data_IF_686658307898
#
_entry.id   IF_686658307898
#
_cell.length_a   1.000
_cell.length_b   1.000
_cell.length_c   1.000
_cell.angle_alpha   90.00
_cell.angle_beta   90.00
_cell.angle_gamma   90.00
#
_symmetry.space_group_name_H-M   'P 1'
#
loop_
_entity.id
_entity.type
_entity.pdbx_description
1 polymer ?
#
# COMPACT_ATOMS: atom_id res chain seq x y z
N UNK A 1 3.80 16.04 -18.16
CA UNK A 1 5.44 15.84 -17.85
C UNK A 1 5.92 14.54 -17.37
N UNK A 2 6.00 13.27 -17.97
CA UNK A 2 6.10 12.13 -17.38
C UNK A 2 7.58 11.37 -16.78
N UNK A 3 8.14 12.43 -16.85
CA UNK A 3 9.58 12.49 -16.13
C UNK A 3 9.50 13.10 -14.50
N UNK A 4 8.21 13.88 -14.13
CA UNK A 4 7.82 13.84 -12.69
C UNK A 4 6.60 12.92 -11.99
N UNK A 5 7.09 12.39 -10.68
CA UNK A 5 6.12 11.64 -10.03
C UNK A 5 5.18 13.03 -9.23
N UNK A 6 4.29 12.01 -8.83
CA UNK A 6 3.48 12.69 -7.89
C UNK A 6 3.94 12.58 -6.07
N UNK A 7 4.06 13.60 -5.44
CA UNK A 7 4.36 13.61 -4.27
C UNK A 7 3.42 12.83 -3.12
N UNK A 8 3.12 12.19 -3.39
CA UNK A 8 2.20 11.59 -2.64
C UNK A 8 2.83 10.20 -2.29
N UNK A 9 3.92 10.18 -1.33
CA UNK A 9 4.90 9.81 -0.80
C UNK A 9 5.40 9.21 0.53
N UNK A 10 4.92 8.20 1.06
CA UNK A 10 4.85 7.90 2.22
C UNK A 10 6.28 6.73 3.00
N UNK A 11 6.52 7.25 3.79
CA UNK A 11 8.02 6.82 4.42
C UNK A 11 7.76 5.76 4.90
N UNK A 12 8.44 4.86 4.91
CA UNK A 12 8.43 3.01 5.20
C UNK A 12 9.89 2.98 6.38
N UNK A 13 9.53 2.61 6.87
CA UNK A 13 10.70 1.58 7.73
C UNK A 13 10.83 0.52 8.06
N UNK A 14 11.85 -0.40 7.82
CA UNK A 14 11.64 -1.83 8.45
C UNK A 14 13.24 -2.43 9.18
N UNK A 15 12.99 -3.16 9.83
CA UNK A 15 14.49 -3.83 10.64
C UNK A 15 13.86 -5.00 10.62
N UNK A 16 15.12 -5.77 10.58
CA UNK A 16 15.77 -7.47 11.12
C UNK A 16 16.11 -7.34 12.64
N UNK A 17 14.87 -8.46 13.04
CA UNK A 17 14.81 -8.04 14.54
C UNK A 17 15.14 -9.90 14.72
N UNK A 18 15.70 -9.84 15.88
CA UNK A 18 16.03 -11.46 16.10
C UNK A 18 15.60 -11.50 17.79
N UNK A 19 15.44 -12.43 18.27
CA UNK A 19 14.94 -12.77 19.50
C UNK A 19 13.49 -13.30 19.81
N UNK A 20 12.78 -12.87 18.94
CA UNK A 20 11.54 -12.72 19.20
C UNK A 20 10.66 -13.98 19.26
N UNK A 21 9.86 -14.36 19.77
CA UNK A 21 8.97 -15.44 19.89
C UNK A 21 7.63 -14.78 19.35
N UNK A 22 7.16 -15.22 18.25
CA UNK A 22 6.19 -15.53 17.54
C UNK A 22 5.80 -16.68 16.82
N UNK A 23 4.26 -17.02 16.35
CA UNK A 23 3.98 -17.72 15.56
C UNK A 23 4.02 -17.76 14.10
N UNK A 24 5.18 -18.42 13.37
CA UNK A 24 5.75 -18.24 12.30
C UNK A 24 4.48 -18.30 11.05
N UNK A 25 3.57 -19.25 11.37
CA UNK A 25 2.62 -19.14 10.28
C UNK A 25 1.32 -18.49 9.98
N UNK A 26 2.04 -16.94 10.58
CA UNK A 26 1.14 -15.63 10.58
C UNK A 26 1.93 -14.40 10.29
N UNK A 27 1.56 -13.64 9.69
CA UNK A 27 2.12 -11.94 9.26
C UNK A 27 1.16 -11.62 10.43
N UNK A 28 1.42 -10.67 11.35
CA UNK A 28 1.13 -9.48 12.62
C UNK A 28 1.04 -8.23 11.71
N UNK A 29 -0.19 -7.57 11.82
CA UNK A 29 -0.45 -6.42 11.37
C UNK A 29 -1.16 -5.62 12.45
N UNK A 30 -0.82 -4.40 12.93
CA UNK A 30 -0.74 -3.27 13.58
C UNK A 30 -1.38 -2.31 12.90
N UNK A 31 -2.92 -2.19 13.59
CA UNK A 31 -3.63 -0.86 12.82
C UNK A 31 -3.84 0.06 14.39
N UNK A 32 -3.98 1.35 13.88
CA UNK A 32 -3.91 2.64 14.90
C UNK A 32 -3.10 3.65 14.83
N UNK A 33 -3.31 4.48 15.36
CA UNK A 33 -2.14 5.76 15.26
C UNK A 33 -1.39 5.49 16.50
N UNK A 34 -1.80 4.90 17.34
CA UNK A 34 -0.75 4.38 18.62
C UNK A 34 0.45 3.86 17.98
N UNK A 35 0.46 2.72 16.85
CA UNK A 35 1.74 2.27 16.18
C UNK A 35 2.14 2.90 14.66
N UNK A 36 1.35 3.17 14.08
CA UNK A 36 1.65 3.94 12.69
C UNK A 36 0.69 4.96 12.32
N UNK A 37 0.65 6.27 12.47
CA UNK A 37 -0.15 7.15 12.20
C UNK A 37 -0.59 7.44 10.28
N UNK A 38 -1.84 7.13 10.37
CA UNK A 38 -2.32 7.40 8.75
C UNK A 38 -1.61 5.86 7.85
N UNK A 39 -0.93 4.70 8.24
CA UNK A 39 -0.34 3.66 8.25
C UNK A 39 -0.61 2.37 9.21
N UNK A 40 -0.14 1.64 9.17
CA UNK A 40 0.38 0.46 9.68
C UNK A 40 1.94 0.23 9.89
N UNK A 41 1.81 -1.33 10.91
CA UNK A 41 2.82 -1.50 11.35
C UNK A 41 2.90 -3.05 11.43
N UNK A 42 3.69 -3.90 10.74
CA UNK A 42 3.43 -5.24 10.54
C UNK A 42 4.88 -6.06 10.57
N UNK A 43 4.74 -7.47 11.42
CA UNK A 43 5.52 -8.46 11.62
C UNK A 43 5.89 -9.47 10.33
N UNK A 44 6.52 -9.68 10.03
CA UNK A 44 6.71 -10.20 9.01
C UNK A 44 7.19 -11.57 9.09
N UNK A 45 7.10 -12.90 9.49
CA UNK A 45 8.05 -13.98 10.18
C UNK A 45 9.44 -14.38 8.59
N UNK A 46 10.51 -14.49 8.71
CA UNK A 46 11.42 -15.56 8.11
C UNK A 46 11.29 -16.36 8.41
N UNK A 47 11.78 -16.61 9.96
CA UNK A 47 11.82 -18.01 10.18
C UNK A 47 12.00 -18.10 11.53
N UNK A 48 11.93 -19.10 12.75
CA UNK A 48 11.60 -19.32 14.33
C UNK A 48 12.70 -18.05 14.84
N UNK A 49 13.73 -17.25 14.37
CA UNK A 49 14.14 -16.20 15.26
C UNK A 49 14.30 -15.32 14.63
N UNK A 50 14.12 -14.69 13.07
CA UNK A 50 14.24 -13.25 12.58
C UNK A 50 12.84 -13.11 11.72
N UNK A 51 12.59 -11.99 12.15
CA UNK A 51 11.66 -11.06 11.42
C UNK A 51 11.49 -9.70 10.97
N UNK A 52 10.95 -9.67 9.70
CA UNK A 52 10.63 -8.33 9.17
C UNK A 52 10.15 -7.54 10.19
N UNK A 53 10.28 -6.43 10.54
CA UNK A 53 9.06 -5.71 11.61
C UNK A 53 9.61 -4.75 10.85
N UNK A 54 8.24 -3.56 10.45
CA UNK A 54 8.08 -3.02 9.83
C UNK A 54 6.84 -1.78 10.47
N UNK A 55 7.02 -0.04 9.78
CA UNK A 55 5.93 0.29 9.44
C UNK A 55 6.32 1.22 8.55
N UNK A 56 5.17 1.86 8.24
CA UNK A 56 4.76 3.10 7.37
C UNK A 56 3.65 3.97 7.50
N UNK A 57 4.19 5.05 7.63
CA UNK A 57 3.37 6.37 7.75
C UNK A 57 2.95 7.07 6.81
N UNK A 58 1.50 7.44 7.11
CA UNK A 58 0.61 8.25 6.28
C UNK A 58 1.54 9.19 5.85
N UNK A 59 1.42 10.30 4.81
CA UNK A 59 2.17 11.42 4.42
C UNK A 59 1.74 12.56 5.48
N UNK A 60 0.58 12.83 5.43
CA UNK A 60 0.22 13.36 6.60
C UNK A 60 0.72 14.10 8.29
N UNK A 61 1.66 13.07 8.23
CA UNK A 61 1.75 12.42 9.72
C UNK A 61 3.58 12.45 9.59
N UNK A 62 4.35 12.05 8.23
CA UNK A 62 5.30 12.09 8.23
C UNK A 62 6.16 12.85 9.35
N UNK A 63 5.96 14.19 9.56
CA UNK A 63 6.67 14.93 10.15
C UNK A 63 6.53 14.94 11.23
N UNK A 64 5.26 14.33 12.19
CA UNK A 64 4.96 14.52 13.36
C UNK A 64 5.55 13.10 13.63
N UNK A 65 5.52 11.84 12.99
CA UNK A 65 6.19 10.49 13.26
C UNK A 65 7.42 10.10 12.57
N UNK A 66 8.46 10.47 12.55
CA UNK A 66 9.76 10.32 11.88
C UNK A 66 9.59 8.56 11.84
N UNK A 67 10.10 8.26 11.20
CA UNK A 67 9.26 6.54 11.10
C UNK A 67 10.07 5.65 11.41
N UNK A 68 11.76 6.06 11.13
CA UNK A 68 12.65 5.24 11.89
C UNK A 68 12.38 5.26 13.44
N UNK A 69 11.94 6.70 13.96
CA UNK A 69 12.00 6.79 15.47
C UNK A 69 10.52 5.82 16.05
N UNK A 70 9.28 6.32 14.95
CA UNK A 70 8.15 5.57 15.29
C UNK A 70 8.93 4.04 15.36
N UNK A 71 9.48 3.42 14.27
CA UNK A 71 9.94 1.99 14.60
C UNK A 71 10.72 1.53 15.18
N UNK A 72 11.51 2.58 15.79
CA UNK A 72 11.98 1.77 17.23
C UNK A 72 11.22 1.92 18.48
N UNK A 73 10.63 3.03 19.06
CA UNK A 73 9.31 3.03 19.64
C UNK A 73 7.97 1.96 19.48
N UNK A 74 7.94 1.48 18.01
CA UNK A 74 6.99 0.62 18.13
C UNK A 74 7.98 -0.60 18.51
N UNK A 75 8.99 -1.17 18.51
CA UNK A 75 9.86 -2.41 18.98
C UNK A 75 9.82 -2.23 20.30
N UNK A 76 10.45 -1.48 20.74
CA UNK A 76 10.47 -1.25 22.44
C UNK A 76 8.93 -1.41 23.14
N UNK A 77 7.74 -0.80 22.58
CA UNK A 77 6.59 -1.39 23.81
C UNK A 77 6.22 -2.36 22.91
N UNK A 78 6.10 -3.12 22.23
CA UNK A 78 5.50 -4.52 21.47
C UNK A 78 6.26 -5.55 21.70
N UNK A 79 7.78 -5.75 21.45
CA UNK A 79 9.07 -6.81 21.62
C UNK A 79 9.91 -5.90 22.90
N UNK A 80 9.81 -5.85 24.03
CA UNK A 80 10.48 -5.65 24.96
C UNK A 80 11.65 -6.21 24.84
N UNK A 81 12.95 -6.48 25.11
CA UNK A 81 14.34 -6.82 25.03
C UNK A 81 14.74 -7.42 23.45
N UNK A 82 14.06 -7.23 22.51
CA UNK A 82 14.38 -7.53 20.74
C UNK A 82 15.42 -7.03 20.61
N UNK A 83 16.43 -8.16 19.77
CA UNK A 83 17.76 -7.35 19.06
C UNK A 83 17.59 -6.61 17.51
N UNK A 84 17.47 -5.92 17.57
CA UNK A 84 17.67 -5.02 16.24
C UNK A 84 19.01 -4.97 15.32
N UNK A 85 18.76 -6.10 14.09
CA UNK A 85 20.07 -6.18 13.58
C UNK A 85 20.83 -5.30 12.56
N UNK A 86 19.40 -4.95 11.85
CA UNK A 86 19.37 -3.92 10.67
C UNK A 86 18.14 -3.34 10.61
N UNK A 87 18.29 -1.71 10.11
CA UNK A 87 17.46 -1.14 9.68
C UNK A 87 17.26 -0.33 8.34
N UNK A 88 15.95 -0.68 7.17
CA UNK A 88 15.81 -0.32 5.91
C UNK A 88 14.97 0.85 5.44
N UNK A 89 14.92 0.91 4.60
CA UNK A 89 13.76 2.37 4.65
C UNK A 89 13.78 3.04 3.23
N UNK A 90 12.39 3.39 3.26
CA UNK A 90 12.01 3.41 1.25
C UNK A 90 10.95 4.77 1.54
N UNK A 91 10.29 5.53 0.28
CA UNK A 91 9.36 6.31 -0.15
C UNK A 91 8.42 5.60 -0.48
N UNK A 92 7.04 5.31 -0.42
CA UNK A 92 6.27 4.22 -0.85
C UNK A 92 5.45 5.61 -1.56
N UNK A 93 5.20 5.37 -2.84
CA UNK A 93 4.27 6.03 -4.22
C UNK A 93 2.98 5.90 -4.22
N UNK A 94 2.56 6.81 -2.98
CA UNK A 94 0.70 6.18 -2.65
C UNK A 94 0.17 7.32 -3.22
N UNK A 95 0.27 7.89 -4.24
CA UNK A 95 -0.62 8.32 -4.87
C UNK A 95 -1.26 7.93 -6.03
N UNK A 96 -1.83 8.58 -6.90
CA UNK A 96 -2.24 8.10 -8.13
C UNK A 96 -2.47 9.71 -9.39
N UNK A 97 -1.43 10.05 -9.67
CA UNK A 97 -2.03 10.78 -10.97
C UNK A 97 -2.46 10.35 -12.09
N UNK A 98 -3.15 10.84 -12.88
CA UNK A 98 -3.55 10.66 -14.27
C UNK A 98 -2.36 11.46 -15.09
N UNK A 99 -1.47 10.50 -14.93
CA UNK A 99 -0.42 10.82 -16.14
C UNK A 99 -0.38 9.43 -17.30
N UNK A 100 0.17 10.12 -18.23
CA UNK A 100 1.08 9.00 -19.47
C UNK A 100 1.62 7.91 -19.00
N UNK A 101 1.56 6.40 -19.31
CA UNK A 101 2.33 5.69 -18.99
C UNK A 101 3.88 5.43 -19.75
N UNK A 102 3.32 5.81 -20.72
CA UNK A 102 4.64 5.88 -22.11
C UNK A 102 4.21 7.06 -22.68
N UNK A 103 5.47 7.51 -23.68
CA UNK A 103 5.59 8.46 -24.67
C UNK A 103 6.91 8.24 -25.22
N UNK A 104 6.90 8.67 -26.70
CA UNK A 104 8.51 9.00 -27.03
C UNK A 104 9.53 7.83 -26.98
N UNK A 105 8.93 5.85 -26.72
CA UNK A 105 9.83 5.03 -26.70
C UNK A 105 10.54 5.16 -25.20
N UNK A 106 9.71 6.21 -24.19
CA UNK A 106 9.76 5.88 -22.61
C UNK A 106 8.48 4.79 -22.10
N UNK A 107 8.80 4.14 -21.61
CA UNK A 107 7.67 3.39 -20.60
C UNK A 107 7.70 3.18 -19.36
N UNK A 108 6.87 3.77 -18.64
CA UNK A 108 7.40 3.76 -16.58
C UNK A 108 6.30 2.25 -16.19
N UNK A 109 6.83 1.86 -15.58
CA UNK A 109 6.03 0.45 -14.81
C UNK A 109 6.49 0.67 -13.18
N UNK A 110 5.57 -0.08 -12.08
CA UNK A 110 5.88 -0.41 -10.56
C UNK A 110 5.82 1.57 -9.71
N UNK A 111 6.79 1.42 -9.29
CA UNK A 111 6.73 2.45 -8.28
C UNK A 111 7.16 3.82 -9.44
N UNK A 112 8.07 3.75 -9.96
CA UNK A 112 7.92 4.89 -11.35
C UNK A 112 6.64 5.34 -11.99
N UNK A 113 5.78 4.44 -11.98
CA UNK A 113 4.38 4.67 -12.56
C UNK A 113 3.57 4.93 -11.68
N UNK A 114 3.65 5.48 -10.22
CA UNK A 114 2.96 5.35 -9.05
C UNK A 114 1.92 3.74 -9.36
N UNK A 115 2.28 3.12 -9.60
CA UNK A 115 1.39 1.63 -9.43
C UNK A 115 1.09 1.01 -7.91
N UNK A 116 1.57 1.06 -7.02
CA UNK A 116 1.24 0.80 -5.72
C UNK A 116 -0.43 0.92 -5.55
N UNK A 117 -0.52 0.15 -4.51
CA UNK A 117 -1.76 0.01 -4.38
C UNK A 117 -2.15 0.87 -3.47
N UNK A 118 -2.86 2.50 -2.94
CA UNK A 118 -2.73 3.40 -2.21
C UNK A 118 -3.21 3.47 -0.70
N UNK A 119 -3.57 2.04 -0.49
CA UNK A 119 -4.47 1.79 1.13
C UNK A 119 -3.21 1.03 1.36
N UNK A 120 -3.11 -0.59 1.30
CA UNK A 120 -2.64 -1.39 1.53
C UNK A 120 -0.83 -1.52 1.22
N UNK A 121 -0.61 -0.93 0.24
CA UNK A 121 1.15 -0.15 -0.21
C UNK A 121 1.42 -1.29 -0.58
N UNK A 122 0.70 -2.11 -1.17
CA UNK A 122 1.33 -3.88 -2.04
C UNK A 122 1.95 -3.44 -3.36
N UNK A 123 2.94 -3.37 -3.90
CA UNK A 123 3.19 -2.90 -5.73
C UNK A 123 4.11 -3.99 -5.97
N UNK A 124 4.35 -4.87 -5.54
CA UNK A 124 5.25 -6.20 -6.46
C UNK A 124 4.25 -6.73 -7.22
N UNK A 125 2.76 -6.94 -7.12
CA UNK A 125 2.34 -7.92 -7.93
C UNK A 125 2.17 -6.85 -9.14
N UNK A 126 1.72 -5.57 -9.00
CA UNK A 126 1.09 -4.54 -9.24
C UNK A 126 2.31 -3.73 -10.30
N UNK A 127 3.72 -4.16 -9.87
CA UNK A 127 4.80 -3.79 -10.81
C UNK A 127 5.31 -5.02 -11.88
N UNK A 128 4.50 -6.02 -11.31
CA UNK A 128 5.11 -7.08 -12.21
C UNK A 128 4.02 -7.53 -13.54
N UNK A 129 2.53 -6.62 -13.37
CA UNK A 129 1.49 -6.52 -14.10
C UNK A 129 2.23 -5.62 -15.15
N UNK A 130 2.17 -4.36 -14.55
CA UNK A 130 2.33 -3.01 -15.25
C UNK A 130 3.45 -2.97 -16.12
N UNK A 131 4.83 -3.99 -15.32
CA UNK A 131 6.18 -4.32 -16.33
C UNK A 131 5.47 -5.70 -17.45
N UNK A 132 5.29 -6.20 -17.26
CA UNK A 132 4.27 -7.07 -18.52
C UNK A 132 3.83 -6.29 -19.39
N UNK A 133 2.63 -5.27 -18.94
CA UNK A 133 2.02 -4.76 -20.03
C UNK A 133 3.03 -3.93 -20.83
N UNK A 134 3.80 -2.86 -20.15
CA UNK A 134 4.78 -2.72 -20.77
C UNK A 134 6.06 -2.84 -21.83
N UNK A 135 6.23 -4.33 -21.76
CA UNK A 135 7.23 -5.21 -22.87
C UNK A 135 6.33 -5.23 -23.86
N UNK A 136 4.90 -5.60 -23.59
CA UNK A 136 4.03 -5.85 -24.57
C UNK A 136 3.74 -5.06 -25.38
N UNK A 137 3.89 -3.57 -25.00
CA UNK A 137 3.66 -2.01 -25.55
C UNK A 137 5.11 -1.98 -26.30
N UNK A 138 6.27 -2.10 -26.00
CA UNK A 138 7.45 -1.86 -26.36
C UNK A 138 7.83 -3.08 -27.73
N UNK A 139 7.29 -4.08 -26.93
CA UNK A 139 7.95 -5.00 -28.33
C UNK A 139 6.92 -4.74 -29.40
N UNK A 140 5.29 -4.16 -29.52
CA UNK A 140 4.79 -3.95 -30.49
C UNK A 140 5.27 -2.52 -31.19
N UNK A 141 5.96 -1.28 -30.44
CA UNK A 141 6.23 -0.43 -30.81
C UNK A 141 7.44 -0.41 -31.81
N UNK A 142 8.36 -1.50 -31.51
CA UNK A 142 9.55 -1.90 -32.59
C UNK A 142 9.29 -1.52 -34.12
N UNK A 143 10.43 -1.36 -34.80
CA UNK A 143 10.02 -0.76 -36.23
C UNK A 143 9.00 0.46 -36.39
N UNK A 144 8.33 0.97 -35.56
CA UNK A 144 7.63 1.91 -36.27
C UNK A 144 8.36 3.23 -35.70
N UNK A 145 8.33 3.90 -36.96
CA UNK A 145 9.67 5.51 -37.29
C UNK A 145 8.68 5.92 -36.40
N UNK A 146 7.30 6.73 -36.88
CA UNK A 146 6.54 7.60 -36.16
C UNK A 146 5.93 7.61 -35.20
N UNK A 147 6.09 8.69 -34.40
CA UNK A 147 5.19 8.70 -33.02
C UNK A 147 3.42 8.33 -33.34
N UNK A 148 2.96 9.04 -34.07
CA UNK A 148 1.66 8.99 -33.92
C UNK A 148 1.03 7.38 -34.82
N UNK A 149 2.14 6.57 -35.14
CA UNK A 149 1.60 5.09 -35.11
C UNK A 149 2.02 4.21 -33.68
N UNK A 150 2.40 4.79 -32.49
CA UNK A 150 2.94 4.51 -31.69
C UNK A 150 2.26 4.90 -30.40
N UNK A 151 1.22 6.10 -30.43
CA UNK A 151 0.39 6.77 -29.76
C UNK A 151 -0.45 5.95 -29.41
N UNK A 152 -1.11 4.80 -30.42
CA UNK A 152 -2.40 3.95 -30.45
C UNK A 152 -1.39 2.75 -29.00
N UNK A 153 -0.79 2.49 -29.37
CA UNK A 153 -0.15 1.30 -28.44
C UNK A 153 0.23 2.00 -26.77
N UNK A 154 0.51 2.74 -27.00
CA UNK A 154 0.64 3.57 -25.34
C UNK A 154 -0.64 3.96 -24.94
N UNK A 155 -1.77 4.10 -25.81
CA UNK A 155 -3.15 4.21 -24.87
C UNK A 155 -3.60 2.84 -24.63
N UNK A 156 -3.49 1.83 -25.54
CA UNK A 156 -3.88 0.05 -25.37
C UNK A 156 -2.68 -0.21 -23.28
N UNK A 157 -2.04 0.03 -23.69
CA UNK A 157 -0.67 -0.05 -22.18
C UNK A 157 -1.63 0.52 -21.48
N UNK A 158 -1.94 2.07 -21.77
CA UNK A 158 -2.32 2.75 -20.17
C UNK A 158 -4.31 1.98 -19.41
N UNK A 159 -4.62 1.87 -20.78
CA UNK A 159 -6.35 1.15 -20.87
C UNK A 159 -5.84 -0.11 -19.69
N UNK A 160 -5.07 -1.11 -20.60
CA UNK A 160 -4.66 -2.72 -19.64
C UNK A 160 -4.51 -2.08 -18.46
N UNK A 161 -4.07 -1.20 -17.80
CA UNK A 161 -3.31 -1.17 -17.07
C UNK A 161 -4.34 -0.47 -15.78
N UNK A 162 -5.23 0.30 -16.45
CA UNK A 162 -6.46 0.78 -15.37
C UNK A 162 -7.36 -0.02 -15.29
N UNK A 163 -8.00 -1.16 -16.61
CA UNK A 163 -8.92 -2.09 -15.99
C UNK A 163 -8.20 -3.58 -14.99
N UNK A 164 -6.79 -3.69 -14.94
CA UNK A 164 -6.37 -4.48 -14.14
C UNK A 164 -6.67 -4.29 -12.73
N UNK A 165 -5.52 -2.73 -12.75
CA UNK A 165 -5.78 -2.16 -11.16
C UNK A 165 -5.91 -0.67 -11.25
N UNK A 166 -5.62 0.22 -12.21
CA UNK A 166 -5.97 1.38 -12.19
C UNK A 166 -7.10 2.53 -11.61
N UNK A 167 -8.00 1.75 -12.11
CA UNK A 167 -9.27 2.46 -11.92
C UNK A 167 -9.57 1.60 -10.35
N UNK A 168 -9.33 0.97 -9.70
CA UNK A 168 -10.06 0.36 -8.56
C UNK A 168 -8.91 1.72 -7.66
N UNK A 169 -7.46 1.50 -8.05
CA UNK A 169 -6.58 2.65 -7.35
C UNK A 169 -6.79 3.69 -7.07
N UNK A 170 -7.41 4.65 -7.99
CA UNK A 170 -7.97 5.43 -8.63
C UNK A 170 -9.45 5.44 -7.39
N UNK A 171 -10.46 4.87 -6.91
CA UNK A 171 -11.32 4.89 -6.48
C UNK A 171 -11.08 5.05 -4.82
N UNK A 172 -10.04 3.76 -4.68
CA UNK A 172 -9.05 3.97 -2.90
C UNK A 172 -8.52 5.34 -2.89
N UNK A 173 -7.25 5.69 -3.62
CA UNK A 173 -7.23 7.08 -3.70
C UNK A 173 -7.97 8.10 -2.96
N UNK A 174 -9.11 8.41 -3.50
CA UNK A 174 -10.41 9.31 -3.50
C UNK A 174 -10.77 9.16 -2.00
N UNK A 175 -10.30 7.97 -1.38
CA UNK A 175 -11.18 7.25 -0.15
C UNK A 175 -9.95 7.53 0.84
N UNK A 176 -8.90 7.38 0.59
CA UNK A 176 -7.69 7.45 1.51
C UNK A 176 -7.61 7.96 2.52
N UNK A 177 -7.88 9.25 2.67
CA UNK A 177 -7.52 10.27 3.53
C UNK A 177 -8.85 9.70 4.59
N UNK A 178 -9.86 9.58 4.42
CA UNK A 178 -11.14 9.07 5.27
C UNK A 178 -10.75 7.98 6.61
N UNK A 179 -9.64 6.71 5.71
CA UNK A 179 -9.06 6.05 6.11
C UNK A 179 -8.17 6.17 7.01
N UNK A 180 -7.32 6.81 6.69
CA UNK A 180 -6.11 7.36 7.62
C UNK A 180 -6.43 8.25 8.68
N UNK A 181 -8.33 8.39 9.03
CA UNK A 181 -8.48 9.60 9.67
C UNK A 181 -9.76 8.35 11.04
N UNK A 182 -9.50 7.22 10.52
CA UNK A 182 -10.00 6.00 11.64
C UNK A 182 -9.66 6.17 12.82
N UNK A 183 -10.56 6.31 14.11
CA UNK A 183 -9.52 6.33 15.37
C UNK A 183 -9.45 5.11 15.81
N UNK A 184 -8.51 4.94 16.85
CA UNK A 184 -8.29 3.75 17.67
C UNK A 184 -9.23 2.93 18.00
N UNK A 185 -10.32 3.39 18.67
CA UNK A 185 -11.50 3.00 19.05
C UNK A 185 -12.42 2.33 18.41
N UNK A 186 -12.02 2.85 16.83
CA UNK A 186 -12.83 1.82 15.68
C UNK A 186 -12.34 0.69 15.61
N UNK A 187 -11.17 0.67 15.46
CA UNK A 187 -9.65 -0.42 15.08
C UNK A 187 -9.97 -1.29 16.49
N UNK A 188 -10.00 -1.18 17.77
CA UNK A 188 -10.48 -1.62 18.88
C UNK A 188 -11.45 -2.32 18.93
N UNK A 189 -12.28 -1.83 18.60
CA UNK A 189 -14.07 -3.04 18.33
C UNK A 189 -13.87 -3.22 17.17
N UNK A 190 -13.24 -2.80 15.80
CA UNK A 190 -13.03 -4.28 14.83
C UNK A 190 -12.07 -5.26 15.10
N UNK A 191 -11.49 -5.03 15.69
CA UNK A 191 -10.21 -6.23 16.46
C UNK A 191 -10.85 -7.13 16.94
N UNK A 192 -12.26 -6.89 18.48
CA UNK A 192 -12.91 -7.50 19.55
C UNK A 192 -13.99 -8.06 18.71
N UNK A 193 -14.15 -7.47 17.97
CA UNK A 193 -15.57 -8.19 16.73
C UNK A 193 -14.73 -9.31 16.04
N UNK A 194 -13.84 -9.15 15.23
CA UNK A 194 -12.66 -9.83 14.38
C UNK A 194 -12.43 -11.26 15.04
N UNK A 195 -12.04 -11.10 16.31
CA UNK A 195 -10.94 -12.23 16.99
C UNK A 195 -12.34 -13.31 17.49
N UNK A 196 -13.61 -12.71 17.49
CA UNK A 196 -15.02 -14.02 17.47
C UNK A 196 -15.27 -13.83 16.25
N UNK A 197 -14.51 -14.90 15.66
CA UNK A 197 -14.61 -15.29 13.83
C UNK A 197 -13.70 -16.34 13.54
N UNK A 198 -13.88 -17.23 13.53
CA UNK A 198 -12.86 -18.41 12.95
C UNK A 198 -12.05 -18.00 11.87
N UNK A 199 -10.78 -18.35 12.18
CA UNK A 199 -9.38 -18.08 11.34
C UNK A 199 -9.88 -18.48 9.28
N UNK A 200 -10.37 -19.52 9.62
CA UNK A 200 -10.63 -20.12 8.23
C UNK A 200 -11.78 -19.08 7.42
N UNK A 201 -12.19 -18.46 8.39
CA UNK A 201 -13.59 -17.57 7.97
C UNK A 201 -12.94 -16.04 7.64
N UNK A 202 -12.12 -15.56 8.26
CA UNK A 202 -11.59 -14.59 8.07
C UNK A 202 -10.74 -14.48 6.41
N UNK A 203 -11.01 -13.05 6.08
CA UNK A 203 -11.25 -13.23 4.61
C UNK A 203 -10.90 -10.96 4.51
N UNK A 204 -10.18 -10.70 3.45
CA UNK A 204 -9.81 -9.40 3.80
C UNK A 204 -11.51 -8.70 3.44
N UNK A 205 -12.14 -8.86 2.77
CA UNK A 205 -13.64 -8.37 2.77
C UNK A 205 -14.27 -7.74 4.22
N UNK A 206 -14.36 -9.19 4.80
CA UNK A 206 -14.75 -9.37 6.28
C UNK A 206 -14.16 -8.61 6.79
N UNK A 207 -12.76 -8.63 6.63
CA UNK A 207 -12.20 -7.77 8.01
C UNK A 207 -11.98 -6.09 7.44
N UNK A 208 -12.48 -5.38 6.06
CA UNK A 208 -13.07 -4.32 5.85
C UNK A 208 -14.17 -4.12 6.46
N UNK A 209 -15.03 -5.01 5.96
CA UNK A 209 -16.67 -4.15 6.24
C UNK A 209 -17.11 -4.35 7.78
N UNK A 210 -16.21 -5.22 8.60
CA UNK A 210 -16.21 -5.16 9.97
C UNK A 210 -16.09 -4.18 10.20
N UNK A 211 -14.70 -3.84 9.89
CA UNK A 211 -14.27 -2.22 10.30
C UNK A 211 -15.05 -0.89 9.82
N UNK A 212 -15.16 -1.04 8.87
CA UNK A 212 -16.30 -0.38 8.14
C UNK A 212 -17.84 -0.13 9.33
N UNK A 213 -18.03 -1.37 9.47
CA UNK A 213 -19.55 -1.35 10.08
C UNK A 213 -19.53 -1.00 11.25
N UNK A 214 -18.08 -0.45 12.04
CA UNK A 214 -17.35 0.00 13.34
C UNK A 214 -17.65 1.10 13.23
N UNK A 215 -17.82 2.18 12.02
CA UNK A 215 -18.04 3.50 12.06
C UNK A 215 -19.08 3.97 11.29
N UNK A 216 -20.32 4.52 11.61
CA UNK A 216 -21.49 5.13 10.82
C UNK A 216 -20.33 5.91 9.93
N UNK A 217 -19.91 7.08 10.55
CA UNK A 217 -19.01 8.80 9.72
C UNK A 217 -18.72 7.98 8.75
N UNK A 218 -17.59 6.52 8.71
CA UNK A 218 -17.05 6.11 7.80
C UNK A 218 -17.70 5.50 6.52
N UNK A 219 -18.77 4.88 7.17
CA UNK A 219 -20.11 4.63 5.89
C UNK A 219 -20.25 5.59 5.22
N UNK A 220 -20.61 6.78 5.75
CA UNK A 220 -21.11 7.89 5.10
C UNK A 220 -19.97 8.92 4.20
N UNK A 221 -18.52 8.87 4.59
CA UNK A 221 -17.51 9.60 4.21
C UNK A 221 -17.45 8.27 2.54
N UNK A 222 -17.47 7.05 2.61
CA UNK A 222 -17.35 6.04 1.31
C UNK A 222 -18.47 6.02 0.31
N UNK A 223 -19.77 6.80 1.07
CA UNK A 223 -21.14 6.29 0.04
C UNK A 223 -20.46 6.46 -1.57
N UNK A 224 -19.97 7.40 -2.03
CA UNK A 224 -19.64 8.04 -3.08
C UNK A 224 -18.38 6.36 -3.66
N UNK A 225 -18.23 5.61 -2.94
CA UNK A 225 -17.13 4.39 -3.91
C UNK A 225 -18.59 3.42 -3.87
N UNK A 226 -19.99 2.98 -3.47
CA UNK A 226 -20.84 2.54 -3.91
C UNK A 226 -21.91 3.11 -5.16
N UNK A 227 -21.98 4.01 -5.46
CA UNK A 227 -22.87 4.84 -6.05
C UNK A 227 -22.49 5.33 -7.28
N UNK A 228 -21.03 4.60 -7.72
CA UNK A 228 -20.71 4.89 -9.59
C UNK A 228 -20.89 3.35 -9.68
N UNK A 229 -21.87 3.33 -10.30
CA UNK A 229 -22.03 2.44 -11.93
C UNK A 229 -22.10 3.51 -13.02
#
# INVERSE_FOLDING_TARGET
NITQGNFDVEPAVFALVKGLKYPVNYIQMFFGRNYAPGGYAWLFPRDTHVANVGLVIGRDYAREAPARQALKHFIEQTYPGAEVASFQGGAIPCGFPDEPLATDNLYKAGDAANMVHPLSRAGILEAMTGGKFAAEAALKTIGMDREENRRPVYAEYKTRWDEAYGNGHRRICRIKKAFMEIPDGVYNRAARSLSKVPVGKLGMGRIVFTTLWQSPTLLWKLRGLFSGK
#
